data_IF_747911941299
#
_entry.id   IF_747911941299
#
_cell.length_a   1.000
_cell.length_b   1.000
_cell.length_c   1.000
_cell.angle_alpha   90.00
_cell.angle_beta   90.00
_cell.angle_gamma   90.00
#
_symmetry.space_group_name_H-M   'P 1'
#
loop_
_entity.id
_entity.type
_entity.pdbx_description
1 polymer ?
#
# COMPACT_ATOMS: atom_id res chain seq x y z
N UNK A 1 15.30 27.42 -3.67
CA UNK A 1 14.35 28.18 -2.61
C UNK A 1 12.72 28.21 -2.61
N UNK A 2 11.87 27.22 -2.53
CA UNK A 2 11.79 26.78 -1.24
C UNK A 2 11.27 25.33 -1.46
N UNK A 3 11.96 24.58 -0.27
CA UNK A 3 11.86 23.21 0.25
C UNK A 3 10.63 23.15 1.30
N UNK A 4 9.55 23.13 0.82
CA UNK A 4 8.06 23.10 1.74
C UNK A 4 8.16 21.18 1.94
N UNK A 5 8.65 21.42 2.88
CA UNK A 5 8.62 20.25 4.04
C UNK A 5 6.70 20.20 4.64
N UNK A 6 6.27 19.02 3.65
CA UNK A 6 4.65 19.05 4.50
C UNK A 6 4.96 18.31 5.61
N UNK A 7 5.01 18.80 7.28
CA UNK A 7 5.38 18.22 8.26
C UNK A 7 4.63 17.20 9.01
N UNK A 8 3.49 16.59 8.63
CA UNK A 8 2.66 15.76 8.65
C UNK A 8 2.42 14.27 7.98
N UNK A 9 3.13 14.25 6.60
CA UNK A 9 3.44 12.93 6.06
C UNK A 9 4.53 12.12 7.25
N UNK A 10 3.79 10.62 7.29
CA UNK A 10 4.41 9.46 8.01
C UNK A 10 5.12 8.83 7.36
N UNK A 11 5.32 9.16 5.70
CA UNK A 11 5.78 8.48 4.31
C UNK A 11 7.27 8.41 4.67
N UNK A 12 7.82 7.72 5.02
CA UNK A 12 9.68 7.28 5.73
C UNK A 12 10.48 8.05 4.61
N UNK A 13 10.05 7.70 3.10
CA UNK A 13 11.07 7.84 2.03
C UNK A 13 10.81 9.22 0.94
N UNK A 14 11.89 9.63 0.63
CA UNK A 14 12.00 11.24 0.11
C UNK A 14 11.47 11.07 -1.54
N UNK A 15 10.69 12.32 -2.21
CA UNK A 15 10.03 12.46 -2.85
C UNK A 15 11.12 12.67 -4.02
N UNK A 16 11.89 11.92 -4.20
CA UNK A 16 13.29 11.68 -6.02
C UNK A 16 12.53 11.22 -6.91
N UNK A 17 13.46 11.50 -8.19
CA UNK A 17 13.04 10.88 -9.16
C UNK A 17 12.95 8.99 -8.95
N UNK A 18 14.15 8.13 -8.27
CA UNK A 18 14.25 7.32 -8.44
C UNK A 18 12.89 6.24 -7.92
N UNK A 19 12.36 7.14 -6.80
CA UNK A 19 11.11 6.90 -5.50
C UNK A 19 9.99 6.97 -6.90
N UNK A 20 9.65 7.83 -7.51
CA UNK A 20 8.84 8.03 -8.26
C UNK A 20 8.41 6.50 -9.16
N UNK A 21 9.85 6.45 -9.96
CA UNK A 21 9.97 4.89 -10.77
C UNK A 21 9.95 3.58 -9.90
N UNK A 22 10.54 4.07 -8.64
CA UNK A 22 9.74 2.60 -7.61
C UNK A 22 8.34 2.51 -7.36
N UNK A 23 7.20 3.10 -7.22
CA UNK A 23 6.43 3.69 -7.21
C UNK A 23 5.66 3.42 -8.52
N UNK A 24 5.68 3.40 -9.65
CA UNK A 24 5.15 2.52 -10.45
C UNK A 24 5.20 1.52 -10.90
N UNK A 25 6.54 1.02 -10.41
CA UNK A 25 6.89 -0.24 -10.64
C UNK A 25 6.00 -1.47 -9.79
N UNK A 26 6.15 -0.24 -8.58
CA UNK A 26 5.06 -1.16 -7.82
C UNK A 26 3.44 -1.58 -8.20
N UNK A 27 2.80 -0.29 -8.99
CA UNK A 27 1.43 -0.36 -9.24
C UNK A 27 1.53 -1.56 -10.13
N UNK A 28 2.77 -1.83 -11.38
CA UNK A 28 2.98 -2.99 -12.22
C UNK A 28 3.12 -4.44 -11.21
N UNK A 29 3.65 -4.69 -9.90
CA UNK A 29 3.33 -5.77 -9.29
C UNK A 29 1.84 -6.13 -8.37
N UNK A 30 1.76 -4.83 -8.15
CA UNK A 30 -0.13 -4.37 -7.33
C UNK A 30 -0.66 -5.59 -8.60
N UNK A 31 -0.56 -4.95 -10.11
CA UNK A 31 -1.54 -5.46 -11.02
C UNK A 31 -1.50 -7.35 -11.13
N UNK A 32 -0.06 -7.58 -11.48
CA UNK A 32 0.17 -8.94 -11.46
C UNK A 32 -0.12 -10.03 -10.26
N UNK A 33 0.42 -9.29 -9.01
CA UNK A 33 -0.25 -10.21 -8.09
C UNK A 33 -1.68 -10.23 -7.92
N UNK A 34 -2.49 -9.46 -8.42
CA UNK A 34 -4.05 -9.56 -8.18
C UNK A 34 -4.71 -10.34 -9.12
N UNK A 35 -3.94 -10.47 -10.45
CA UNK A 35 -3.87 -11.03 -11.39
C UNK A 35 -5.08 -10.03 -12.13
N UNK A 36 -4.67 -8.41 -12.18
CA UNK A 36 -5.57 -7.60 -12.63
C UNK A 36 -4.75 -6.91 -14.32
N UNK A 37 -6.05 -7.32 -15.02
CA UNK A 37 -4.90 -6.96 -16.76
C UNK A 37 -5.49 -4.76 -16.44
N UNK A 38 -6.44 -4.31 -16.09
CA UNK A 38 -6.56 -2.76 -15.81
C UNK A 38 -6.45 -2.62 -14.27
N UNK A 39 -7.01 -0.76 -14.40
CA UNK A 39 -6.89 -0.20 -13.36
C UNK A 39 -7.99 -0.89 -12.36
N UNK A 40 -9.02 -1.74 -12.38
CA UNK A 40 -9.73 -2.48 -11.82
C UNK A 40 -10.20 -3.50 -11.95
N UNK A 41 -10.83 -4.59 -10.63
CA UNK A 41 -10.87 -5.85 -10.78
C UNK A 41 -11.35 -6.65 -11.92
N UNK A 42 -10.63 -7.70 -12.72
CA UNK A 42 -11.28 -7.91 -14.36
C UNK A 42 -12.37 -8.73 -13.89
N UNK A 43 -13.02 -9.16 -13.06
CA UNK A 43 -14.14 -10.34 -12.50
C UNK A 43 -15.29 -9.94 -11.98
N UNK A 44 -15.03 -8.31 -12.03
CA UNK A 44 -16.05 -7.80 -11.10
C UNK A 44 -17.12 -7.35 -12.03
N UNK A 45 -18.63 -8.32 -11.70
CA UNK A 45 -19.96 -7.65 -12.51
C UNK A 45 -20.41 -6.44 -11.42
N UNK A 46 -19.70 -6.42 -10.16
CA UNK A 46 -19.97 -5.36 -9.45
C UNK A 46 -19.64 -3.70 -9.52
N UNK A 47 -18.69 -3.76 -10.31
CA UNK A 47 -18.22 -2.10 -11.00
C UNK A 47 -18.75 -2.58 -11.85
N UNK A 48 -19.78 -1.63 -12.20
CA UNK A 48 -20.28 -0.75 -13.67
C UNK A 48 -19.85 0.53 -14.36
N UNK A 49 -18.73 0.13 -14.65
CA UNK A 49 -17.49 1.71 -15.13
C UNK A 49 -18.58 2.53 -15.67
N UNK A 50 -19.47 1.88 -16.44
CA UNK A 50 -19.89 2.82 -17.53
C UNK A 50 -21.22 3.84 -16.65
N UNK A 51 -21.55 3.52 -15.17
CA UNK A 51 -21.99 4.21 -14.62
C UNK A 51 -20.94 5.15 -13.45
N UNK A 52 -20.09 5.12 -13.95
CA UNK A 52 -19.04 5.93 -12.52
C UNK A 52 -18.47 7.41 -13.63
N UNK A 53 -19.21 8.23 -13.03
CA UNK A 53 -19.08 9.60 -13.75
C UNK A 53 -18.03 10.43 -12.99
N UNK A 54 -18.05 10.25 -11.42
CA UNK A 54 -17.18 10.88 -10.44
C UNK A 54 -16.39 10.19 -9.65
N UNK A 55 -14.55 9.94 -9.87
CA UNK A 55 -14.13 9.34 -9.23
C UNK A 55 -13.06 10.07 -8.27
N UNK A 56 -12.25 9.63 -7.46
CA UNK A 56 -11.62 10.11 -6.92
C UNK A 56 -10.10 9.20 -6.23
N UNK A 57 -8.93 9.43 -6.69
CA UNK A 57 -7.95 8.58 -6.10
C UNK A 57 -7.37 9.46 -4.62
N UNK A 58 -6.87 9.04 -3.66
CA UNK A 58 -6.89 9.33 -2.34
C UNK A 58 -5.23 8.36 -1.77
N UNK A 59 -4.48 9.66 -1.83
CA UNK A 59 -2.98 8.69 -1.85
C UNK A 59 -2.27 8.41 -2.92
N UNK A 60 -2.86 9.87 -4.11
CA UNK A 60 -2.86 9.17 -5.47
C UNK A 60 -0.97 9.13 -6.15
N UNK A 61 -0.14 9.60 -5.01
CA UNK A 61 1.58 9.16 -5.21
C UNK A 61 1.45 9.92 -7.05
N UNK A 62 2.48 9.09 -7.57
CA UNK A 62 2.44 9.23 -8.83
C UNK A 62 0.99 9.78 -9.64
N UNK A 63 0.14 9.32 -9.47
CA UNK A 63 -1.04 9.07 -10.12
C UNK A 63 -1.62 8.16 -11.09
N UNK A 64 -0.63 6.95 -11.04
CA UNK A 64 -0.72 6.34 -12.05
C UNK A 64 -1.77 5.15 -12.36
N UNK A 65 -2.72 4.84 -11.41
CA UNK A 65 -3.89 4.56 -11.37
C UNK A 65 -4.98 4.86 -11.77
N UNK A 66 -5.12 6.35 -11.74
CA UNK A 66 -5.59 7.37 -12.48
C UNK A 66 -5.61 7.63 -13.54
N UNK A 67 -4.48 7.28 -14.70
CA UNK A 67 -4.32 7.46 -15.80
C UNK A 67 -4.43 5.82 -16.79
N UNK A 68 -4.59 5.11 -15.82
CA UNK A 68 -4.90 3.46 -16.20
C UNK A 68 -5.91 3.53 -16.27
N UNK A 69 -7.22 4.07 -15.12
CA UNK A 69 -8.29 4.06 -15.09
C UNK A 69 -9.00 4.86 -16.72
N UNK A 70 -8.07 5.84 -16.68
CA UNK A 70 -8.52 6.98 -17.53
C UNK A 70 -8.46 6.38 -19.30
N UNK A 71 -7.53 5.30 -19.44
CA UNK A 71 -7.26 4.65 -20.01
C UNK A 71 -8.03 3.54 -20.70
N UNK A 72 -9.30 3.14 -19.88
CA UNK A 72 -9.79 2.03 -19.80
C UNK A 72 -11.08 2.30 -20.93
N UNK A 73 -11.26 0.81 -21.79
CA UNK A 73 -12.44 1.35 -22.83
C UNK A 73 -13.82 1.15 -21.41
N UNK A 74 -15.02 1.73 -22.36
CA UNK A 74 -15.95 1.75 -21.61
C UNK A 74 -16.71 2.71 -20.60
N UNK A 75 -15.48 3.51 -20.17
CA UNK A 75 -16.22 4.60 -19.05
C UNK A 75 -16.88 6.09 -19.76
N UNK A 76 -17.11 6.83 -18.98
CA UNK A 76 -18.00 7.56 -19.74
C UNK A 76 -16.60 8.96 -20.27
N UNK A 77 -17.59 9.52 -21.40
CA UNK A 77 -16.49 10.39 -21.92
C UNK A 77 -16.40 11.97 -21.00
N UNK A 78 -17.28 11.89 -20.15
CA UNK A 78 -17.61 12.68 -18.74
C UNK A 78 -16.88 12.95 -17.97
N UNK A 79 -16.52 11.93 -17.71
CA UNK A 79 -15.96 11.10 -16.27
C UNK A 79 -15.17 12.31 -15.71
N UNK A 80 -15.01 12.57 -14.46
CA UNK A 80 -14.14 13.61 -13.89
C UNK A 80 -13.34 13.10 -12.44
N UNK A 81 -12.25 12.88 -12.96
CA UNK A 81 -11.84 12.38 -11.81
C UNK A 81 -10.30 13.30 -11.26
N UNK A 82 -10.61 12.93 -9.94
CA UNK A 82 -9.94 13.96 -8.95
C UNK A 82 -9.12 12.58 -8.41
N UNK A 83 -7.70 13.44 -7.93
CA UNK A 83 -6.68 12.31 -7.19
C UNK A 83 -6.47 13.78 -5.73
N UNK A 84 -5.97 12.80 -5.00
CA UNK A 84 -5.05 14.02 -4.35
C UNK A 84 -4.22 13.14 -3.07
N UNK A 85 -3.39 13.54 -2.16
CA UNK A 85 -2.37 13.33 -1.69
C UNK A 85 -2.16 14.50 -0.59
N UNK A 86 -1.28 13.97 0.40
CA UNK A 86 -1.16 14.88 1.63
C UNK A 86 0.24 15.42 1.20
N UNK A 87 1.32 14.95 0.30
CA UNK A 87 2.31 15.38 -0.68
C UNK A 87 2.29 15.50 -1.61
N UNK A 88 1.90 16.30 -2.83
CA UNK A 88 1.84 16.61 -3.96
C UNK A 88 2.76 16.25 -4.68
N UNK A 89 4.09 16.06 -3.73
CA UNK A 89 5.52 15.89 -5.08
C UNK A 89 5.58 15.24 -5.84
N UNK A 90 5.01 14.40 -5.66
CA UNK A 90 4.83 13.24 -6.44
C UNK A 90 4.21 12.87 -7.90
N UNK A 91 2.90 13.93 -8.20
CA UNK A 91 2.20 14.40 -8.77
C UNK A 91 2.83 14.48 -10.05
N UNK A 92 2.43 14.16 -11.42
CA UNK A 92 3.02 14.79 -12.34
C UNK A 92 2.66 16.62 -12.60
N UNK A 93 3.41 16.90 -14.12
CA UNK A 93 3.66 18.49 -14.28
C UNK A 93 1.68 18.54 -14.18
N UNK A 94 1.59 20.03 -13.73
CA UNK A 94 -0.28 20.70 -13.79
C UNK A 94 -0.36 20.43 -14.84
N UNK A 95 0.51 20.89 -16.09
CA UNK A 95 -0.37 20.76 -17.40
C UNK A 95 -0.02 19.61 -17.98
N UNK A 96 0.47 18.35 -17.83
CA UNK A 96 -0.37 17.30 -18.23
C UNK A 96 -1.55 16.75 -17.33
N UNK A 97 -1.65 17.13 -15.87
CA UNK A 97 -3.07 16.44 -15.61
C UNK A 97 -4.02 17.48 -16.06
N UNK A 98 -3.72 18.69 -16.45
CA UNK A 98 -4.75 19.41 -17.12
C UNK A 98 -5.03 18.94 -18.39
N UNK A 99 -4.14 17.95 -19.23
CA UNK A 99 -4.62 17.88 -20.54
C UNK A 99 -5.59 15.94 -20.22
N UNK A 100 -5.27 15.73 -19.27
CA UNK A 100 -5.90 14.47 -18.76
C UNK A 100 -7.17 15.00 -18.31
N UNK A 101 -7.55 16.16 -18.43
CA UNK A 101 -8.58 16.51 -17.22
C UNK A 101 -8.95 16.49 -16.10
N UNK A 102 -7.81 15.95 -15.40
CA UNK A 102 -7.38 15.53 -13.70
C UNK A 102 -7.44 16.72 -12.85
N UNK A 103 -8.13 16.44 -11.85
CA UNK A 103 -8.19 17.69 -11.02
C UNK A 103 -7.52 17.14 -9.41
N UNK A 104 -6.06 17.41 -9.80
CA UNK A 104 -5.26 17.43 -8.27
C UNK A 104 -5.27 18.56 -7.32
N UNK A 105 -5.46 17.96 -6.16
CA UNK A 105 -5.08 18.72 -4.57
C UNK A 105 -4.41 18.25 -3.50
N UNK A 106 -4.23 19.13 -2.83
CA UNK A 106 -3.15 18.34 -1.45
C UNK A 106 -4.41 18.40 -0.82
N UNK A 107 -4.30 16.76 0.13
CA UNK A 107 -5.13 16.71 0.96
C UNK A 107 -5.24 15.40 1.93
N UNK A 108 -4.89 15.89 3.29
CA UNK A 108 -4.94 14.69 4.11
C UNK A 108 -6.23 13.97 4.53
N UNK A 109 -6.35 12.64 4.21
CA UNK A 109 -7.42 11.98 4.52
C UNK A 109 -8.25 11.19 5.77
N UNK A 110 -7.12 11.62 6.93
CA UNK A 110 -7.64 11.54 8.09
C UNK A 110 -8.78 12.79 8.71
N UNK A 111 -8.53 13.79 7.60
CA UNK A 111 -9.03 15.09 8.04
C UNK A 111 -10.75 15.25 7.03
N UNK A 112 -11.65 15.99 7.77
CA UNK A 112 -12.70 16.23 6.47
C UNK A 112 -12.45 16.67 5.31
N UNK A 113 -13.15 16.28 3.94
CA UNK A 113 -13.05 16.84 2.86
C UNK A 113 -13.73 17.82 2.66
N UNK A 114 -12.96 18.69 1.35
CA UNK A 114 -14.02 19.83 1.02
C UNK A 114 -15.25 19.66 0.97
N UNK A 115 -16.74 20.54 1.68
CA UNK A 115 -18.00 20.11 2.05
C UNK A 115 -18.46 20.17 0.45
N UNK A 116 -17.73 20.35 -0.64
CA UNK A 116 -18.06 20.46 -1.95
C UNK A 116 -17.84 19.26 -2.54
N UNK A 117 -17.22 18.71 -2.14
CA UNK A 117 -16.81 17.16 -2.76
C UNK A 117 -17.36 16.35 -1.93
N UNK A 118 -17.99 16.61 -0.59
CA UNK A 118 -19.14 15.15 0.10
C UNK A 118 -20.41 15.00 -0.60
N UNK A 119 -20.57 13.68 -0.57
CA UNK A 119 -21.86 12.56 -1.41
C UNK A 119 -21.83 13.13 -2.74
N UNK A 120 -20.49 13.34 -3.46
CA UNK A 120 -20.73 13.59 -5.12
C UNK A 120 -19.64 12.77 -5.92
N UNK A 121 -19.13 11.65 -5.17
CA UNK A 121 -18.66 10.23 -5.69
C UNK A 121 -19.21 9.37 -6.03
N UNK A 122 -18.95 8.22 -7.05
CA UNK A 122 -19.43 7.39 -7.26
C UNK A 122 -18.51 6.22 -6.79
N UNK A 123 -17.31 6.24 -7.07
CA UNK A 123 -16.13 5.78 -6.42
C UNK A 123 -14.93 6.50 -5.69
N UNK A 124 -14.44 5.93 -4.74
CA UNK A 124 -12.93 6.47 -4.41
C UNK A 124 -11.99 4.86 -4.00
N UNK A 125 -11.06 5.27 -4.72
CA UNK A 125 -9.77 4.32 -4.28
C UNK A 125 -8.72 4.69 -3.49
N UNK A 126 -8.44 3.55 -3.09
CA UNK A 126 -6.88 3.96 -1.89
C UNK A 126 -6.16 3.03 -2.52
N UNK A 127 -4.73 3.27 -2.49
CA UNK A 127 -3.72 1.89 -2.32
C UNK A 127 -2.92 2.09 -1.89
N UNK A 128 -2.08 1.00 -1.14
CA UNK A 128 -0.91 0.83 -0.03
C UNK A 128 -0.93 2.12 0.79
N UNK A 129 -1.70 2.37 1.83
CA UNK A 129 -1.97 3.69 2.45
C UNK A 129 -1.26 2.08 3.92
N UNK A 130 -1.19 1.59 3.77
CA UNK A 130 -0.58 1.00 5.58
C UNK A 130 0.55 1.28 5.98
N UNK A 131 1.33 2.21 5.28
CA UNK A 131 2.54 2.59 5.97
C UNK A 131 2.08 4.41 6.16
N UNK A 132 1.09 4.52 5.91
CA UNK A 132 0.51 6.22 6.77
C UNK A 132 -0.07 6.33 7.61
N UNK A 133 -0.78 5.18 8.07
CA UNK A 133 -2.34 5.51 8.84
C UNK A 133 -1.77 4.18 10.06
N UNK A 134 -2.12 4.90 11.03
CA UNK A 134 -2.29 4.04 12.04
C UNK A 134 -3.98 3.96 12.56
N UNK A 135 -4.03 3.11 13.33
CA UNK A 135 -5.35 2.60 13.54
C UNK A 135 -6.84 3.68 13.85
N UNK A 136 -6.50 4.79 14.34
CA UNK A 136 -7.10 6.05 14.14
C UNK A 136 -7.49 6.76 13.09
N UNK A 137 -6.19 6.85 12.41
CA UNK A 137 -6.14 7.28 10.94
C UNK A 137 -6.91 6.35 9.60
N UNK A 138 -6.91 4.98 10.35
CA UNK A 138 -7.65 4.15 9.17
C UNK A 138 -9.15 4.50 9.43
N UNK A 139 -10.00 4.91 10.71
CA UNK A 139 -10.75 4.76 11.16
C UNK A 139 -11.28 6.06 10.32
N UNK A 140 -10.67 7.18 10.79
CA UNK A 140 -10.77 8.34 9.91
C UNK A 140 -11.08 8.88 8.86
N UNK A 141 -10.40 7.74 7.84
CA UNK A 141 -10.01 7.61 6.56
C UNK A 141 -11.12 6.77 5.95
N UNK A 142 -11.54 6.06 6.40
CA UNK A 142 -12.92 5.20 6.15
C UNK A 142 -14.12 5.65 5.84
N UNK A 143 -14.38 6.49 7.56
CA UNK A 143 -15.52 8.03 7.67
C UNK A 143 -15.28 8.91 6.83
N UNK A 144 -14.22 9.48 6.28
CA UNK A 144 -14.33 10.53 4.64
C UNK A 144 -14.10 9.87 3.90
N UNK A 145 -13.93 8.73 3.66
CA UNK A 145 -14.46 8.29 2.41
C UNK A 145 -15.68 7.63 1.77
N UNK A 146 -16.61 7.10 3.16
CA UNK A 146 -17.96 7.47 3.33
C UNK A 146 -18.64 8.78 3.13
N UNK A 147 -17.86 9.55 3.26
CA UNK A 147 -18.67 11.27 3.37
C UNK A 147 -18.68 11.09 1.86
N UNK A 148 -17.66 11.51 1.19
CA UNK A 148 -17.29 11.79 0.01
C UNK A 148 -18.10 10.78 -1.33
N UNK A 149 -18.68 9.46 -0.66
CA UNK A 149 -19.64 8.84 -2.25
C UNK A 149 -20.85 9.20 -1.52
N UNK A 150 -21.50 8.96 -2.68
CA UNK A 150 -22.74 9.35 -3.12
C UNK A 150 -24.09 7.56 -2.60
N UNK A 151 -25.04 8.29 -2.31
CA UNK A 151 -25.30 6.51 -1.68
C UNK A 151 -25.44 5.77 -2.83
N UNK A 152 -24.85 4.15 -2.36
CA UNK A 152 -24.70 3.72 -3.29
C UNK A 152 -23.34 3.15 -4.07
N UNK A 153 -22.56 4.42 -3.24
CA UNK A 153 -21.40 4.58 -4.24
C UNK A 153 -20.20 3.35 -3.92
N UNK A 154 -19.19 3.37 -4.45
CA UNK A 154 -18.31 2.59 -4.06
C UNK A 154 -16.92 2.83 -3.15
N UNK A 155 -16.14 2.13 -2.63
CA UNK A 155 -14.67 2.13 -2.25
C UNK A 155 -13.95 1.05 -2.93
N UNK A 156 -12.99 1.36 -3.68
CA UNK A 156 -11.98 -0.16 -3.69
C UNK A 156 -10.55 0.47 -2.61
N UNK A 157 -10.27 -0.26 -1.88
CA UNK A 157 -9.20 -0.44 -1.29
C UNK A 157 -8.08 -1.75 -1.65
N UNK A 158 -6.68 -1.69 -1.62
CA UNK A 158 -5.92 -2.82 -1.96
C UNK A 158 -4.38 -2.27 -0.83
N UNK A 159 -4.18 -3.50 -0.59
CA UNK A 159 -3.48 -3.24 0.66
C UNK A 159 -2.19 -4.74 0.86
N UNK A 160 -1.53 -4.36 1.22
CA UNK A 160 -0.19 -5.22 2.07
C UNK A 160 -0.04 -5.01 3.40
N UNK A 161 0.27 -6.50 4.46
CA UNK A 161 0.83 -6.61 5.49
C UNK A 161 2.07 -6.01 5.85
N UNK A 162 2.27 -5.42 6.91
CA UNK A 162 3.83 -4.69 7.08
C UNK A 162 4.61 -5.89 7.60
N UNK A 163 4.70 -7.38 7.40
CA UNK A 163 5.22 -9.01 7.98
C UNK A 163 5.86 -10.06 6.61
N UNK A 164 6.49 -10.54 6.80
CA UNK A 164 7.32 -11.82 5.39
C UNK A 164 6.72 -13.05 6.47
N UNK A 165 6.58 -13.69 5.58
CA UNK A 165 6.92 -15.45 5.97
C UNK A 165 7.68 -16.13 5.07
N UNK A 166 8.26 -16.93 5.50
CA UNK A 166 8.45 -18.22 4.51
C UNK A 166 7.64 -18.91 3.71
N UNK A 167 8.12 -19.41 2.59
CA UNK A 167 7.37 -20.30 1.46
C UNK A 167 6.51 -21.21 1.89
N UNK A 168 6.89 -21.92 3.23
CA UNK A 168 6.23 -23.08 3.88
C UNK A 168 4.27 -22.46 4.32
N UNK A 169 4.33 -21.08 4.57
CA UNK A 169 3.02 -20.18 4.60
C UNK A 169 1.92 -20.03 3.82
N UNK A 170 2.64 -21.04 2.41
CA UNK A 170 1.44 -20.57 1.14
C UNK A 170 0.82 -22.09 1.20
N UNK A 171 0.84 -22.47 2.08
CA UNK A 171 0.50 -23.92 2.15
C UNK A 171 -0.55 -24.19 3.44
N UNK A 172 -0.34 -23.43 3.86
CA UNK A 172 -1.14 -22.93 5.35
C UNK A 172 -1.62 -21.48 5.45
N UNK A 173 -2.49 -21.21 4.50
CA UNK A 173 -2.79 -19.15 5.24
C UNK A 173 -3.25 -19.46 6.64
N UNK A 174 -4.01 -20.73 6.81
CA UNK A 174 -4.06 -20.00 8.49
C UNK A 174 -2.65 -20.18 9.59
N UNK A 175 -2.23 -20.43 9.13
CA UNK A 175 -0.69 -20.38 10.09
C UNK A 175 -0.42 -18.75 10.15
N UNK A 176 -0.90 -17.89 9.08
CA UNK A 176 -0.95 -16.35 9.29
C UNK A 176 -1.37 -16.02 10.81
N UNK A 177 -0.46 -16.18 12.08
CA UNK A 177 -1.29 -16.47 12.86
C UNK A 177 -0.98 -14.72 14.01
N UNK A 178 -1.76 -14.53 14.38
CA UNK A 178 -1.76 -12.89 15.26
C UNK A 178 -0.78 -13.26 16.43
N UNK A 179 0.27 -13.87 16.84
CA UNK A 179 1.38 -13.89 17.42
C UNK A 179 2.31 -13.44 17.07
N UNK A 180 2.53 -11.83 16.12
CA UNK A 180 3.40 -10.98 16.08
C UNK A 180 5.04 -11.68 16.98
N UNK A 181 4.79 -11.90 18.01
CA UNK A 181 6.46 -12.24 18.53
C UNK A 181 6.95 -13.29 18.11
N UNK A 182 6.40 -14.58 17.39
CA UNK A 182 6.86 -15.08 17.17
C UNK A 182 7.47 -15.11 15.87
N UNK A 183 7.34 -13.80 14.91
CA UNK A 183 7.40 -13.96 13.80
C UNK A 183 8.59 -12.98 13.71
N UNK A 184 9.24 -12.31 14.84
CA UNK A 184 10.64 -11.60 15.38
C UNK A 184 11.43 -11.76 16.27
N UNK A 185 11.59 -13.09 16.69
CA UNK A 185 12.13 -14.11 18.02
C UNK A 185 13.45 -14.88 17.35
N UNK A 186 13.29 -15.05 16.38
CA UNK A 186 13.94 -16.32 15.66
C UNK A 186 14.82 -15.92 14.42
N UNK A 187 16.51 -16.31 14.70
CA UNK A 187 17.58 -15.88 13.89
C UNK A 187 17.52 -16.04 12.73
N UNK A 188 16.37 -15.98 11.61
CA UNK A 188 16.38 -16.25 10.55
C UNK A 188 16.49 -14.47 9.85
N UNK A 189 17.05 -14.70 8.87
CA UNK A 189 16.81 -13.28 8.12
C UNK A 189 15.21 -12.75 7.95
N UNK A 190 14.04 -13.60 7.82
CA UNK A 190 12.87 -12.77 7.76
C UNK A 190 12.58 -12.45 8.92
N UNK A 191 12.90 -13.08 9.95
CA UNK A 191 12.78 -12.28 11.66
C UNK A 191 12.96 -11.27 12.15
N UNK A 192 14.24 -11.35 11.21
CA UNK A 192 15.59 -10.14 11.38
C UNK A 192 14.74 -8.85 10.70
N UNK A 193 14.10 -9.24 9.53
CA UNK A 193 13.50 -8.75 8.38
C UNK A 193 12.27 -7.74 9.05
N UNK A 194 11.35 -8.75 9.70
CA UNK A 194 10.32 -8.48 10.34
C UNK A 194 10.69 -7.44 11.78
N UNK A 195 11.62 -7.80 12.20
CA UNK A 195 11.96 -6.85 13.35
C UNK A 195 12.39 -5.42 12.70
N UNK A 196 12.98 -5.09 11.37
CA UNK A 196 13.00 -3.38 11.00
C UNK A 196 11.45 -3.57 10.53
N UNK A 197 10.67 -3.68 9.89
CA UNK A 197 9.69 -3.29 9.26
C UNK A 197 8.49 -3.65 10.57
N UNK A 198 8.11 -4.43 10.88
CA UNK A 198 7.18 -4.95 11.59
C UNK A 198 7.32 -4.13 12.95
N UNK A 199 8.47 -4.00 13.45
CA UNK A 199 9.05 -3.44 14.89
C UNK A 199 9.00 -1.94 14.52
N UNK A 200 9.19 -1.38 13.14
CA UNK A 200 8.94 -0.12 12.87
C UNK A 200 7.12 0.28 13.08
N UNK A 201 7.26 -0.64 12.24
CA UNK A 201 5.32 -0.54 12.28
C UNK A 201 4.64 -0.13 13.74
N UNK A 202 4.95 -1.27 14.69
CA UNK A 202 4.37 -1.27 16.15
C UNK A 202 4.59 -0.15 16.88
N UNK A 203 6.03 0.79 16.72
CA UNK A 203 6.48 1.90 17.07
C UNK A 203 5.57 3.09 16.67
N UNK A 204 5.39 2.70 15.22
CA UNK A 204 4.37 3.74 15.33
C UNK A 204 2.79 4.09 14.95
N UNK A 205 2.71 2.81 15.60
CA UNK A 205 0.97 2.25 15.69
C UNK A 205 0.02 1.82 14.76
N UNK A 206 1.09 1.67 13.42
CA UNK A 206 0.38 1.27 12.11
C UNK A 206 -0.10 -0.25 12.50
N UNK A 207 -1.07 -0.38 11.67
CA UNK A 207 -1.69 -1.70 11.30
C UNK A 207 -1.26 -2.43 10.63
N UNK A 208 -0.54 -3.52 11.90
CA UNK A 208 0.63 -4.30 10.87
C UNK A 208 -0.06 -5.57 9.84
N UNK A 209 -1.38 -6.08 10.17
CA UNK A 209 -2.33 -6.81 10.12
C UNK A 209 -3.35 -6.50 8.63
N UNK A 210 -3.48 -5.21 8.52
CA UNK A 210 -4.55 -4.35 7.74
C UNK A 210 -5.62 -5.12 6.82
N UNK A 211 -4.90 -6.10 5.97
CA UNK A 211 -5.50 -7.08 5.00
C UNK A 211 -6.85 -7.65 5.74
N UNK A 212 -6.18 -8.02 6.97
CA UNK A 212 -7.41 -9.00 8.10
C UNK A 212 -8.56 -7.92 8.48
N UNK A 213 -8.16 -6.73 9.22
CA UNK A 213 -9.11 -6.06 9.69
C UNK A 213 -10.10 -5.07 9.00
N UNK A 214 -9.31 -4.84 7.73
CA UNK A 214 -10.51 -4.13 6.63
C UNK A 214 -11.56 -4.53 6.52
N UNK A 215 -12.22 -5.59 6.16
CA UNK A 215 -13.47 -5.93 6.19
C UNK A 215 -14.61 -5.12 7.88
N UNK A 216 -13.72 -5.73 8.47
CA UNK A 216 -14.42 -4.85 9.65
C UNK A 216 -14.45 -3.47 9.92
N UNK A 217 -13.42 -2.96 9.47
CA UNK A 217 -12.92 -1.12 9.73
C UNK A 217 -14.10 -1.07 8.80
N UNK A 218 -14.20 -1.62 7.26
CA UNK A 218 -14.89 -1.09 6.52
C UNK A 218 -16.74 -1.22 6.91
N UNK A 219 -17.24 -2.28 7.35
CA UNK A 219 -18.52 -2.24 8.20
C UNK A 219 -18.71 -1.37 8.86
N UNK A 220 -17.73 -1.40 10.01
CA UNK A 220 -17.42 -0.31 10.63
C UNK A 220 -17.84 1.35 10.81
N UNK A 221 -17.37 1.45 9.52
CA UNK A 221 -17.73 2.93 8.71
C UNK A 221 -18.89 3.26 7.86
N UNK A 222 -19.89 2.12 7.98
CA UNK A 222 -21.53 2.13 7.05
C UNK A 222 -20.83 1.41 6.04
N UNK A 223 -20.43 0.70 5.81
CA UNK A 223 -19.58 0.08 4.22
C UNK A 223 -20.73 -1.58 4.44
N UNK A 224 -21.05 -2.03 3.65
CA UNK A 224 -21.29 -3.25 3.15
C UNK A 224 -20.42 -4.14 2.38
N UNK A 225 -19.52 -4.81 2.53
CA UNK A 225 -17.74 -5.36 2.05
C UNK A 225 -19.36 -6.75 1.16
N UNK A 226 -18.60 -6.02 -0.36
CA UNK A 226 -19.29 -6.68 -1.49
C UNK A 226 -18.15 -7.57 -2.08
N UNK A 227 -16.89 -7.67 -1.76
CA UNK A 227 -15.74 -8.64 -2.19
C UNK A 227 -14.62 -7.89 -1.37
N UNK A 228 -14.09 -9.51 -0.67
CA UNK A 228 -12.63 -9.22 0.13
C UNK A 228 -12.00 -10.30 -1.07
N UNK A 229 -10.81 -10.02 -1.47
CA UNK A 229 -9.99 -10.98 -1.82
C UNK A 229 -8.13 -10.86 -1.44
N UNK A 230 -8.05 -11.77 -0.73
CA UNK A 230 -6.60 -12.25 -0.12
C UNK A 230 -5.46 -12.39 -1.32
N UNK A 231 -4.92 -11.86 -1.13
CA UNK A 231 -3.45 -12.74 -2.15
C UNK A 231 -2.42 -12.38 -1.80
N UNK A 232 -1.02 -13.10 -2.59
CA UNK A 232 -0.04 -13.41 -1.90
C UNK A 232 1.16 -12.41 -2.40
N UNK A 233 1.60 -11.41 -1.98
CA UNK A 233 2.31 -10.86 -2.58
C UNK A 233 4.20 -11.39 -2.38
N UNK A 234 4.95 -12.13 -3.69
CA UNK A 234 6.18 -12.78 -3.92
C UNK A 234 7.21 -11.66 -3.75
N UNK A 235 8.34 -12.56 -3.30
CA UNK A 235 9.52 -11.70 -3.08
C UNK A 235 10.71 -12.92 -3.45
N UNK A 236 11.74 -12.05 -4.45
CA UNK A 236 12.63 -13.05 -4.62
C UNK A 236 12.38 -14.11 -5.80
N UNK A 237 13.28 -15.48 -5.33
CA UNK A 237 12.76 -16.74 -6.14
C UNK A 237 11.36 -17.03 -6.14
N UNK A 238 11.04 -16.98 -5.20
CA UNK A 238 9.32 -16.89 -5.21
C UNK A 238 8.17 -16.50 -5.85
N UNK A 239 8.95 -15.43 -6.54
CA UNK A 239 8.32 -14.92 -7.78
C UNK A 239 7.62 -15.39 -8.74
N UNK A 240 8.56 -16.41 -8.90
CA UNK A 240 8.53 -17.37 -10.13
C UNK A 240 7.58 -19.00 -10.24
N UNK A 241 6.89 -19.04 -8.70
CA UNK A 241 5.69 -20.41 -8.55
C UNK A 241 4.58 -19.91 -7.80
N UNK A 242 4.67 -18.39 -7.10
CA UNK A 242 3.53 -18.06 -6.03
C UNK A 242 2.96 -17.65 -7.65
N UNK A 243 1.38 -17.99 -7.24
CA UNK A 243 0.26 -17.61 -8.36
C UNK A 243 0.30 -18.04 -9.83
N UNK A 244 0.89 -19.13 -10.22
CA UNK A 244 1.40 -19.72 -11.40
C UNK A 244 2.32 -18.65 -11.99
N UNK A 245 3.33 -18.37 -11.56
CA UNK A 245 4.60 -17.59 -12.07
C UNK A 245 3.74 -16.23 -12.43
N UNK A 246 2.70 -15.71 -11.99
CA UNK A 246 2.06 -14.18 -12.40
C UNK A 246 3.16 -13.27 -12.28
N UNK A 247 4.05 -14.10 -10.83
CA UNK A 247 5.00 -12.68 -10.54
C UNK A 247 6.31 -12.56 -10.91
N UNK A 248 6.59 -13.68 -11.78
CA UNK A 248 8.04 -14.01 -12.51
C UNK A 248 8.44 -12.51 -12.90
N UNK A 249 8.45 -11.83 -13.49
CA UNK A 249 8.55 -10.87 -14.13
C UNK A 249 9.57 -9.54 -12.62
N UNK A 250 9.06 -9.66 -11.52
CA UNK A 250 9.00 -9.03 -10.93
C UNK A 250 9.86 -9.39 -9.43
N UNK A 251 10.82 -10.71 -9.97
CA UNK A 251 11.78 -10.95 -9.05
C UNK A 251 13.17 -10.08 -8.78
N UNK A 252 13.07 -9.56 -9.92
CA UNK A 252 14.71 -8.30 -9.57
C UNK A 252 14.24 -7.45 -8.59
N UNK A 253 12.32 -6.64 -8.88
CA UNK A 253 12.31 -5.98 -8.61
C UNK A 253 11.58 -5.80 -7.17
N UNK A 254 11.51 -6.95 -6.65
CA UNK A 254 11.23 -7.61 -5.40
C UNK A 254 11.87 -7.35 -4.25
N UNK A 255 13.67 -7.77 -4.88
CA UNK A 255 14.30 -7.65 -4.08
C UNK A 255 15.08 -5.97 -3.96
N UNK A 256 14.63 -5.59 -4.97
CA UNK A 256 15.17 -3.90 -4.94
C UNK A 256 14.09 -3.44 -4.31
N UNK A 257 12.75 -3.45 -3.92
CA UNK A 257 11.95 -2.62 -3.21
C UNK A 257 12.22 -2.92 -1.86
N UNK A 258 12.08 -4.40 -1.83
CA UNK A 258 12.63 -4.84 -0.14
C UNK A 258 13.62 -3.58 0.73
N UNK A 259 14.76 -4.06 0.31
CA UNK A 259 16.21 -3.76 0.50
C UNK A 259 15.64 -1.60 0.36
N UNK A 260 15.15 -1.44 -0.64
CA UNK A 260 15.00 0.16 -0.51
C UNK A 260 13.80 0.76 0.47
N UNK A 261 13.05 -0.28 0.96
CA UNK A 261 12.19 -0.12 2.08
C UNK A 261 13.03 0.12 3.26
N UNK A 262 14.00 -1.28 3.27
CA UNK A 262 14.57 -1.51 4.79
C UNK A 262 15.58 -0.69 5.50
N UNK A 263 16.80 -0.73 3.93
CA UNK A 263 17.59 0.27 4.68
C UNK A 263 17.11 1.62 4.79
N UNK A 264 16.34 2.47 4.33
CA UNK A 264 16.38 3.80 5.26
C UNK A 264 15.34 3.63 6.68
N UNK A 265 14.66 2.95 6.49
CA UNK A 265 13.68 1.95 8.01
C UNK A 265 14.94 1.84 9.20
N UNK A 266 15.76 0.67 8.95
CA UNK A 266 16.65 0.35 9.93
C UNK A 266 17.73 1.72 10.35
N UNK A 267 18.11 2.62 9.41
CA UNK A 267 18.64 3.67 9.60
C UNK A 267 18.49 4.70 10.79
N UNK A 268 16.77 4.81 10.02
CA UNK A 268 15.87 5.48 10.88
C UNK A 268 15.57 5.58 12.49
N UNK A 269 15.39 4.09 12.17
CA UNK A 269 15.09 3.37 13.65
C UNK A 269 16.89 3.11 15.10
N UNK A 270 17.66 2.55 13.75
CA UNK A 270 19.16 3.15 14.73
C UNK A 270 19.17 4.50 15.28
N UNK A 271 19.10 5.45 13.97
CA UNK A 271 19.27 7.26 14.83
C UNK A 271 19.08 7.41 15.98
N UNK A 272 17.29 6.87 16.24
CA UNK A 272 16.17 6.99 17.20
C UNK A 272 16.36 6.04 18.70
N UNK A 273 17.28 5.31 18.48
CA UNK A 273 18.14 4.46 19.30
C UNK A 273 16.67 3.03 19.76
N UNK A 274 16.05 3.19 19.09
CA UNK A 274 14.49 2.08 18.72
C UNK A 274 14.83 1.00 17.67
N UNK A 275 16.44 0.25 17.06
CA UNK A 275 16.23 -0.35 16.58
C UNK A 275 16.67 -1.76 17.36
N UNK A 276 15.74 -3.03 17.31
CA UNK A 276 16.03 -4.12 18.28
C UNK A 276 16.08 -5.42 17.37
N UNK A 277 17.33 -6.28 17.20
CA UNK A 277 17.15 -7.22 16.72
C UNK A 277 17.65 -8.26 17.43
N UNK A 278 17.13 -9.77 18.15
CA UNK A 278 15.57 -9.54 18.28
C UNK A 278 15.42 -8.42 19.03
N UNK A 279 13.85 -8.47 19.58
CA UNK A 279 13.05 -7.44 20.95
C UNK A 279 13.97 -8.14 22.06
N UNK A 280 14.55 -6.40 22.76
CA UNK A 280 15.13 -7.08 23.72
C UNK A 280 16.13 -6.51 23.24
N UNK A 281 16.97 -6.89 22.22
CA UNK A 281 18.60 -6.66 21.85
C UNK A 281 18.64 -5.33 21.23
N UNK A 282 19.45 -4.28 21.38
CA UNK A 282 19.65 -3.21 20.44
C UNK A 282 20.66 -2.93 19.27
N UNK A 283 20.32 -2.57 18.45
CA UNK A 283 21.18 -2.37 17.27
C UNK A 283 22.25 -1.18 17.82
N UNK A 284 23.59 -1.50 17.86
CA UNK A 284 24.24 -0.44 18.68
C UNK A 284 25.14 0.31 17.54
N UNK A 285 24.91 0.15 16.26
CA UNK A 285 26.18 0.84 15.41
C UNK A 285 25.86 0.15 13.79
N UNK A 286 25.96 1.91 12.96
CA UNK A 286 25.75 1.65 11.58
C UNK A 286 26.44 0.10 11.10
N UNK A 287 27.59 -0.15 11.55
CA UNK A 287 28.36 -1.74 11.19
C UNK A 287 27.46 -3.06 11.19
N UNK A 288 26.72 -3.34 12.21
CA UNK A 288 25.28 -3.68 12.67
C UNK A 288 24.60 -3.68 12.00
N UNK A 289 24.21 -2.91 11.53
CA UNK A 289 23.03 -2.15 10.42
C UNK A 289 23.17 -3.42 9.11
N UNK A 290 24.34 -2.44 8.70
CA UNK A 290 25.51 -3.41 7.40
C UNK A 290 24.89 -4.72 7.61
N UNK A 291 25.28 -5.01 8.89
CA UNK A 291 25.40 -7.33 8.37
C UNK A 291 24.26 -7.57 8.49
N UNK A 292 23.14 -6.65 9.42
CA UNK A 292 21.38 -7.29 9.38
C UNK A 292 21.26 -7.12 7.76
N UNK A 293 21.22 -6.35 6.73
CA UNK A 293 20.30 -5.68 5.52
C UNK A 293 21.35 -6.86 4.86
N UNK A 294 23.00 -7.18 4.74
CA UNK A 294 23.48 -7.93 4.13
C UNK A 294 22.93 -9.54 4.24
N UNK A 295 22.55 -10.11 5.40
CA UNK A 295 21.74 -11.24 5.29
C UNK A 295 20.24 -10.93 5.12
N UNK A 296 19.51 -9.68 5.22
CA UNK A 296 18.20 -10.06 4.52
C UNK A 296 18.29 -9.89 3.37
N UNK A 297 19.37 -9.05 2.63
CA UNK A 297 19.87 -9.06 1.05
C UNK A 297 19.88 -10.56 0.31
N UNK A 298 21.10 -11.67 1.38
CA UNK A 298 21.24 -13.06 1.01
C UNK A 298 19.85 -13.66 1.06
N UNK A 299 19.10 -13.89 1.77
CA UNK A 299 17.97 -14.29 2.45
C UNK A 299 17.00 -13.86 1.64
N UNK A 300 16.26 -12.69 0.83
CA UNK A 300 15.36 -12.35 0.03
C UNK A 300 15.94 -13.12 -1.37
N UNK A 301 17.59 -13.29 -1.80
CA UNK A 301 18.14 -13.59 -3.31
C UNK A 301 17.73 -15.20 -3.21
N UNK A 302 17.97 -15.49 -2.32
CA UNK A 302 18.00 -17.32 -1.89
C UNK A 302 17.13 -17.84 -1.78
N UNK A 303 16.74 -17.60 -1.05
CA UNK A 303 15.13 -18.36 -0.49
C UNK A 303 13.90 -17.52 -1.00
N UNK A 304 13.95 -16.55 -0.64
CA UNK A 304 12.49 -15.29 -1.06
C UNK A 304 11.45 -15.59 0.17
N UNK A 305 10.63 -14.85 0.00
CA UNK A 305 9.25 -14.65 1.04
C UNK A 305 7.56 -14.56 0.87
N UNK A 306 6.85 -13.96 1.74
CA UNK A 306 5.55 -14.20 1.04
C UNK A 306 5.20 -12.67 2.37
N UNK A 307 4.57 -11.85 1.55
CA UNK A 307 3.30 -10.78 1.88
C UNK A 307 1.97 -11.18 1.91
N UNK A 308 0.92 -11.47 3.03
CA UNK A 308 -0.32 -11.23 2.78
C UNK A 308 -0.60 -9.82 2.03
N UNK A 309 -1.29 -9.67 0.68
CA UNK A 309 -2.33 -8.92 0.24
C UNK A 309 -3.56 -8.87 0.31
N UNK A 310 -4.12 -7.89 -0.38
CA UNK A 310 -5.49 -8.27 -1.00
C UNK A 310 -6.24 -7.13 -1.16
N UNK A 311 -7.15 -6.83 -1.98
CA UNK A 311 -8.15 -6.01 -2.36
C UNK A 311 -9.57 -6.07 -2.30
N UNK A 312 -10.11 -4.95 -1.47
CA UNK A 312 -11.61 -4.95 -0.83
C UNK A 312 -12.63 -3.72 -1.68
N UNK A 313 -14.00 -4.52 -2.08
CA UNK A 313 -14.53 -3.36 -2.61
C UNK A 313 -15.82 -3.43 -1.61
N UNK A 314 -16.10 -2.43 -1.37
CA UNK A 314 -17.42 -2.10 -0.64
C UNK A 314 -18.36 -1.27 -1.25
N UNK A 315 -19.58 -1.10 -0.80
CA UNK A 315 -20.38 -0.16 -0.91
C UNK A 315 -21.19 0.53 -0.02
N UNK A 316 -21.56 2.11 -0.08
CA UNK A 316 -22.20 3.42 0.40
C UNK A 316 -23.57 2.62 0.83
N UNK A 317 -23.79 2.03 2.13
CA UNK A 317 -25.53 2.11 2.18
C UNK A 317 -26.33 2.91 2.33
#
# INVERSE_FOLDING_TARGET
MSTTSSSNSRYPIPATSPEKERLAKQYAVKKAMYGWSTALPDDSDLIDLSAVHRVIDVGAGTCVWAFDLLSMPRRPEDMQLYVCDINTSFFPEKAILAEFGITAFQQDVTKPFPEELRGTFDLVHASFLVGGLDADGWRAALANYHALLKPGGLVLLDETDLIYFPEQFLLDPSAFDDDLNKHLTSPTWIHKSNCIFTGYALQKGLVVRITQELPTLLASAGFAVLRSQHVVQALGPLCQSVGGGAQAEFESFSIQNVLGVMKPLAENMLKRGALEVPPGRAVEGEDEVRVLLEEIETGVRTEGAVAPAGWFLARKE
#
